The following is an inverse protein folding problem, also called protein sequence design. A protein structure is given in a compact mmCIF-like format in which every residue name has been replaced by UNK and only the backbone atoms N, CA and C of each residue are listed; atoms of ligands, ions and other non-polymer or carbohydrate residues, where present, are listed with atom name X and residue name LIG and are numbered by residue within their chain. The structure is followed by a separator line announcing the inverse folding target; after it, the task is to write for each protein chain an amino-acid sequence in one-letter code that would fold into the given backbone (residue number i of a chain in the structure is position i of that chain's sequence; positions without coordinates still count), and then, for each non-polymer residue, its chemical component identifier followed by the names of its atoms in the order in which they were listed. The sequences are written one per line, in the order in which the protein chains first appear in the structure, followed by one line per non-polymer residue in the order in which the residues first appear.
data_IF_113709132976
#
_entry.id   IF_113709132976
#
_cell.length_a   1.000
_cell.length_b   1.000
_cell.length_c   1.000
_cell.angle_alpha   90.00
_cell.angle_beta   90.00
_cell.angle_gamma   90.00
#
_symmetry.space_group_name_H-M   'P 1'
#
loop_
_entity.id
_entity.type
_entity.pdbx_description
1 polymer ?
#
# COMPACT_ATOMS: atom_id res chain seq x y z
N UNK A 1 -27.13 -1.00 12.08
CA UNK A 1 -27.85 -0.25 11.47
C UNK A 1 -28.11 1.16 11.43
N UNK A 2 -29.25 1.00 12.65
CA UNK A 2 -29.72 2.32 13.37
C UNK A 2 -28.55 3.07 13.59
N UNK A 3 -27.12 2.48 14.13
CA UNK A 3 -26.11 3.45 14.90
C UNK A 3 -25.71 3.91 13.30
N UNK A 4 -25.69 3.52 12.24
CA UNK A 4 -24.53 3.97 11.04
C UNK A 4 -25.52 5.52 10.53
N UNK A 5 -26.82 4.95 10.65
CA UNK A 5 -28.07 5.98 9.84
C UNK A 5 -27.85 7.60 10.70
N UNK A 6 -27.83 7.35 12.49
CA UNK A 6 -28.01 8.17 13.45
C UNK A 6 -25.61 8.99 12.70
N UNK A 7 -25.00 7.94 12.52
CA UNK A 7 -24.05 8.65 12.26
C UNK A 7 -23.81 8.95 11.24
N UNK A 8 -24.12 8.98 10.17
CA UNK A 8 -24.33 9.30 8.60
C UNK A 8 -22.86 9.11 7.93
N UNK A 9 -22.51 7.62 8.49
CA UNK A 9 -21.34 7.28 7.88
C UNK A 9 -21.11 6.56 6.62
N UNK A 10 -22.22 7.00 5.97
CA UNK A 10 -21.82 6.46 4.66
C UNK A 10 -21.66 7.55 3.93
N UNK A 11 -22.73 8.74 4.31
CA UNK A 11 -22.57 10.61 3.78
C UNK A 11 -21.12 10.58 4.23
N UNK A 12 -20.55 10.53 4.89
CA UNK A 12 -19.25 11.10 5.50
C UNK A 12 -17.94 10.45 4.39
N UNK A 13 -18.25 9.17 4.31
CA UNK A 13 -17.49 8.59 3.37
C UNK A 13 -17.32 9.35 2.13
N UNK A 14 -18.85 9.42 1.46
CA UNK A 14 -19.05 9.99 0.24
C UNK A 14 -18.69 11.28 0.21
N UNK A 15 -18.05 12.26 1.75
CA UNK A 15 -17.88 13.82 1.58
C UNK A 15 -16.29 13.54 1.00
N UNK A 16 -15.73 12.53 1.82
CA UNK A 16 -14.26 11.78 1.19
C UNK A 16 -14.00 11.58 -0.03
N UNK A 17 -14.51 11.14 -0.31
CA UNK A 17 -14.98 10.62 -1.97
C UNK A 17 -14.37 11.95 -2.85
N UNK A 18 -15.31 12.82 -2.57
CA UNK A 18 -15.57 13.97 -2.98
C UNK A 18 -14.43 14.88 -3.21
N UNK A 19 -13.42 14.46 -2.11
CA UNK A 19 -12.61 15.47 -1.88
C UNK A 19 -12.82 16.49 -0.47
N UNK A 20 -13.69 16.24 0.15
CA UNK A 20 -13.82 17.38 1.48
C UNK A 20 -12.61 17.15 2.42
N UNK A 21 -12.15 18.29 3.04
CA UNK A 21 -11.20 17.82 3.43
C UNK A 21 -11.34 17.06 5.23
N UNK A 22 -10.82 15.89 4.91
CA UNK A 22 -10.71 14.53 5.68
C UNK A 22 -9.33 14.54 6.73
N UNK A 23 -8.49 14.95 6.09
CA UNK A 23 -6.96 15.25 7.01
C UNK A 23 -7.03 16.64 7.57
N UNK A 24 -7.93 16.29 9.20
CA UNK A 24 -7.44 17.88 9.33
C UNK A 24 -6.34 18.75 10.05
N UNK A 25 -5.39 17.88 10.73
CA UNK A 25 -4.03 18.05 10.72
C UNK A 25 -3.53 18.65 10.04
N UNK A 26 -3.13 18.00 8.37
CA UNK A 26 -2.38 18.78 7.41
C UNK A 26 -3.60 19.21 6.24
N UNK A 27 -4.60 19.80 6.84
CA UNK A 27 -6.22 20.55 6.31
C UNK A 27 -5.76 19.97 4.72
N UNK A 28 -6.25 19.04 4.27
CA UNK A 28 -6.20 18.55 3.00
C UNK A 28 -6.86 17.05 2.83
N UNK A 29 -7.39 17.15 1.79
CA UNK A 29 -8.44 16.42 1.15
C UNK A 29 -7.32 14.88 0.90
N UNK A 30 -8.32 14.00 1.13
CA UNK A 30 -7.19 12.28 0.57
C UNK A 30 -7.86 12.45 -0.95
N UNK A 31 -6.39 12.04 -1.51
CA UNK A 31 -6.82 11.96 -3.42
C UNK A 31 -6.71 11.02 -3.96
N UNK A 32 -6.25 9.62 -3.15
CA UNK A 32 -6.31 7.95 -3.74
C UNK A 32 -7.33 7.71 -4.78
N UNK A 33 -8.97 8.41 -4.74
CA UNK A 33 -9.76 7.81 -5.18
C UNK A 33 -9.63 8.31 -6.14
N UNK A 34 -8.50 9.57 -6.36
CA UNK A 34 -8.73 10.61 -7.84
C UNK A 34 -8.24 9.49 -9.07
N UNK A 35 -7.19 8.84 -8.85
CA UNK A 35 -6.26 8.10 -9.77
C UNK A 35 -7.11 6.78 -9.88
N UNK A 36 -8.24 6.30 -9.26
CA UNK A 36 -9.27 5.13 -9.54
C UNK A 36 -10.47 5.92 -10.39
N UNK A 37 -10.92 7.24 -10.40
CA UNK A 37 -11.59 8.17 -11.25
C UNK A 37 -11.06 8.22 -12.91
N UNK A 38 -10.14 8.58 -12.89
CA UNK A 38 -9.28 8.96 -13.87
C UNK A 38 -10.07 9.82 -15.04
N UNK A 39 -10.83 10.88 -13.72
CA UNK A 39 -11.47 12.33 -14.85
C UNK A 39 -10.62 13.68 -14.66
N UNK A 40 -9.46 13.83 -14.11
CA UNK A 40 -8.81 14.87 -13.30
C UNK A 40 -7.67 14.54 -14.28
N UNK A 41 -7.46 16.24 -15.16
CA UNK A 41 -6.32 16.01 -15.57
C UNK A 41 -4.87 15.82 -15.14
N UNK A 42 -4.46 16.17 -14.21
CA UNK A 42 -3.56 15.87 -13.13
C UNK A 42 -3.00 14.62 -12.65
N UNK A 43 -4.06 14.18 -12.46
CA UNK A 43 -4.04 12.57 -12.36
C UNK A 43 -4.05 11.42 -13.30
N UNK A 44 -4.53 12.31 -14.41
CA UNK A 44 -4.18 11.16 -15.78
C UNK A 44 -2.72 11.51 -16.20
N UNK A 45 -2.41 12.70 -16.37
CA UNK A 45 -1.09 12.70 -16.32
C UNK A 45 -0.39 11.94 -15.69
N UNK A 46 -0.24 12.41 -14.35
CA UNK A 46 0.79 11.35 -13.73
C UNK A 46 0.92 9.70 -14.06
N UNK A 47 0.08 8.77 -14.57
CA UNK A 47 -0.68 8.07 -14.84
C UNK A 47 -0.15 7.78 -15.98
N UNK A 48 0.21 8.34 -17.07
CA UNK A 48 0.79 8.23 -18.34
C UNK A 48 2.36 8.27 -18.22
N UNK A 49 2.83 9.09 -16.94
CA UNK A 49 3.98 9.64 -17.00
C UNK A 49 4.72 8.11 -16.07
N UNK A 50 3.76 7.83 -15.35
CA UNK A 50 4.38 6.33 -14.49
C UNK A 50 4.52 5.22 -16.05
N UNK A 51 3.16 5.40 -16.53
CA UNK A 51 3.45 3.84 -17.85
C UNK A 51 4.59 4.44 -18.43
N UNK A 52 4.75 5.14 -19.08
CA UNK A 52 5.84 5.56 -19.91
C UNK A 52 7.70 5.27 -19.21
N UNK A 53 7.72 5.55 -18.01
CA UNK A 53 8.94 5.48 -17.62
C UNK A 53 9.06 4.17 -16.90
N UNK A 54 7.84 2.60 -16.64
CA UNK A 54 7.72 1.84 -16.93
C UNK A 54 8.12 0.99 -17.81
N UNK A 55 8.01 1.91 -19.28
CA UNK A 55 8.24 1.13 -20.56
C UNK A 55 9.77 1.20 -20.64
N UNK A 56 10.37 2.03 -20.41
CA UNK A 56 12.25 2.67 -20.57
C UNK A 56 12.26 1.91 -19.98
N UNK A 57 12.29 1.72 -18.09
CA UNK A 57 12.88 0.62 -17.50
C UNK A 57 12.39 -0.95 -18.00
N UNK A 58 11.73 -1.23 -18.66
CA UNK A 58 11.57 -2.97 -19.02
C UNK A 58 12.49 -3.03 -20.25
N UNK A 59 12.08 -2.02 -21.49
CA UNK A 59 13.39 -2.24 -22.33
C UNK A 59 14.87 -2.03 -22.10
N UNK A 60 15.16 -1.61 -21.06
CA UNK A 60 16.62 -1.26 -20.80
C UNK A 60 17.12 -2.01 -19.73
N UNK A 61 16.41 -2.35 -18.98
CA UNK A 61 17.66 -3.07 -17.61
C UNK A 61 16.64 -4.30 -17.52
N UNK A 62 17.65 -5.04 -16.81
CA UNK A 62 17.16 -6.52 -16.29
C UNK A 62 16.81 -6.55 -14.88
N UNK A 63 17.23 -5.69 -13.98
CA UNK A 63 16.90 -5.29 -12.54
C UNK A 63 16.46 -4.11 -12.68
N UNK A 64 15.22 -3.97 -11.15
CA UNK A 64 15.32 -2.73 -10.78
C UNK A 64 15.10 -3.43 -8.98
N UNK A 65 16.12 -2.04 -8.67
CA UNK A 65 16.45 -2.13 -7.21
C UNK A 65 15.43 -0.83 -6.74
N UNK A 66 14.45 -1.16 -5.44
CA UNK A 66 13.63 -0.33 -5.08
C UNK A 66 14.11 0.40 -3.44
N UNK A 67 14.61 1.41 -3.41
CA UNK A 67 14.84 2.12 -2.50
C UNK A 67 13.67 2.56 -1.35
N UNK A 68 13.11 2.38 -0.75
CA UNK A 68 11.62 2.84 -0.09
C UNK A 68 11.51 1.79 1.29
N UNK A 69 10.47 2.56 2.31
CA UNK A 69 9.79 2.28 3.41
C UNK A 69 8.97 2.25 3.10
N UNK A 70 8.25 1.65 4.54
CA UNK A 70 6.62 1.70 4.93
C UNK A 70 5.32 2.01 3.73
N UNK A 71 4.82 2.44 3.20
CA UNK A 71 3.29 3.06 2.49
C UNK A 71 4.23 3.28 0.98
N UNK A 72 5.66 3.30 0.75
CA UNK A 72 5.92 3.13 -0.84
C UNK A 72 6.59 1.92 -0.76
N UNK A 73 6.78 1.16 0.25
CA UNK A 73 7.30 0.04 -0.20
C UNK A 73 6.28 -1.43 0.04
N UNK A 74 5.35 -1.62 1.00
CA UNK A 74 4.53 -2.48 1.42
C UNK A 74 3.70 -3.00 0.34
N UNK A 75 2.59 -2.16 -0.50
CA UNK A 75 2.20 -1.88 -0.94
C UNK A 75 2.66 -2.51 -2.74
N UNK A 76 3.78 -1.93 -3.40
CA UNK A 76 4.66 -2.29 -4.35
C UNK A 76 5.47 -3.60 -4.12
N UNK A 77 6.02 -4.28 -2.79
CA UNK A 77 5.95 -5.70 -3.05
C UNK A 77 5.28 -7.06 -2.58
N UNK A 78 4.03 -6.56 -2.12
CA UNK A 78 2.77 -7.45 -2.60
C UNK A 78 2.43 -7.22 -4.14
N UNK A 79 2.12 -6.16 -4.68
CA UNK A 79 1.99 -6.46 -5.84
C UNK A 79 3.01 -7.47 -6.41
N UNK A 80 3.98 -7.02 -6.36
CA UNK A 80 5.71 -8.21 -6.56
C UNK A 80 5.34 -9.56 -6.39
N UNK A 81 4.74 -9.84 -5.23
CA UNK A 81 4.35 -11.31 -4.87
C UNK A 81 3.75 -11.49 -5.37
N UNK A 82 2.46 -10.89 -5.82
CA UNK A 82 0.80 -11.35 -6.77
C UNK A 82 1.05 -11.69 -8.29
N UNK A 83 2.20 -10.49 -8.78
CA UNK A 83 1.92 -10.62 -10.49
C UNK A 83 3.28 -10.83 -10.82
N UNK A 84 4.80 -10.84 -9.95
CA UNK A 84 5.69 -11.25 -10.87
C UNK A 84 6.10 -13.10 -11.14
N UNK A 85 6.68 -12.88 -12.17
CA UNK A 85 6.47 -13.98 -13.31
C UNK A 85 7.81 -14.75 -13.61
N UNK A 86 8.39 -13.94 -12.84
CA UNK A 86 10.36 -13.62 -13.30
C UNK A 86 11.35 -13.57 -13.84
N UNK A 87 10.33 -12.52 -15.20
CA UNK A 87 10.46 -12.04 -16.39
C UNK A 87 11.04 -10.76 -15.99
N UNK A 88 11.45 -10.21 -14.66
CA UNK A 88 12.18 -8.77 -14.08
C UNK A 88 12.18 -8.92 -12.80
N UNK A 89 13.51 -8.92 -12.32
CA UNK A 89 14.16 -9.09 -11.43
C UNK A 89 14.00 -7.75 -10.04
N UNK A 90 12.84 -7.94 -9.29
CA UNK A 90 12.81 -6.71 -8.81
C UNK A 90 13.47 -6.50 -6.96
N UNK A 91 13.84 -6.03 -6.55
CA UNK A 91 14.73 -5.91 -5.26
C UNK A 91 14.25 -4.83 -4.38
N UNK A 92 13.80 -5.09 -3.53
CA UNK A 92 13.61 -4.00 -2.41
C UNK A 92 14.91 -3.71 -1.47
N UNK A 93 15.01 -2.61 -1.10
CA UNK A 93 16.03 -1.97 -0.10
C UNK A 93 14.93 -1.08 0.62
N UNK A 94 14.67 -1.47 2.42
CA UNK A 94 13.93 -0.69 2.76
C UNK A 94 14.10 -0.54 4.33
N UNK A 95 15.32 -0.67 4.30
CA UNK A 95 16.01 -0.29 5.91
C UNK A 95 17.67 0.85 5.39
N UNK A 96 18.16 0.91 6.62
CA UNK A 96 19.33 1.88 6.70
C UNK A 96 20.65 0.90 7.07
N UNK A 97 19.93 -0.49 7.16
CA UNK A 97 20.94 -1.48 7.49
C UNK A 97 22.01 -2.17 6.81
N UNK A 98 23.28 -2.27 6.66
CA UNK A 98 24.40 -2.44 5.63
C UNK A 98 24.21 -3.89 5.62
N UNK A 99 23.81 -4.84 6.41
CA UNK A 99 24.09 -5.83 5.83
C UNK A 99 22.27 -6.70 5.04
N UNK A 100 21.58 -5.61 5.02
CA UNK A 100 20.45 -5.56 4.10
C UNK A 100 20.84 -5.67 2.66
N UNK A 101 22.26 -4.66 2.12
CA UNK A 101 22.76 -4.74 1.02
C UNK A 101 23.83 -4.74 0.56
N UNK A 102 24.69 -5.29 1.93
CA UNK A 102 26.37 -5.14 1.69
C UNK A 102 26.81 -6.21 0.48
N UNK A 103 26.60 -7.14 0.19
CA UNK A 103 26.51 -8.20 -0.74
C UNK A 103 26.10 -7.72 -2.28
N UNK A 104 25.28 -6.32 -2.44
CA UNK A 104 24.63 -5.93 -3.58
C UNK A 104 25.70 -5.50 -4.25
N UNK A 105 25.91 -5.51 -5.21
CA UNK A 105 26.92 -4.82 -6.70
C UNK A 105 26.10 -4.36 -7.74
N UNK A 106 25.95 -3.61 -8.00
CA UNK A 106 25.07 -2.50 -8.91
C UNK A 106 26.04 -2.46 -10.49
N UNK A 107 25.18 -3.16 -11.12
CA UNK A 107 25.44 -3.09 -12.60
C UNK A 107 24.72 -2.25 -13.96
N UNK A 108 25.71 -1.82 -14.74
CA UNK A 108 25.14 -0.73 -16.06
C UNK A 108 24.00 -0.96 -16.44
N UNK A 109 23.06 -2.01 -16.64
CA UNK A 109 22.17 -2.68 -16.83
C UNK A 109 20.83 -2.79 -15.18
N UNK A 110 21.11 -2.10 -14.06
CA UNK A 110 20.19 -1.94 -13.55
C UNK A 110 19.50 -0.38 -13.15
N UNK A 111 18.15 -0.23 -13.10
CA UNK A 111 17.41 0.66 -12.66
C UNK A 111 17.26 0.62 -11.15
N UNK A 112 17.34 2.02 -10.82
CA UNK A 112 17.53 2.47 -9.57
C UNK A 112 16.75 3.61 -9.15
N UNK A 113 15.36 3.15 -8.52
CA UNK A 113 14.05 3.78 -8.01
C UNK A 113 14.19 4.38 -6.57
N UNK A 114 14.10 5.45 -6.84
CA UNK A 114 13.71 5.96 -5.33
C UNK A 114 12.74 6.35 -4.60
N UNK A 115 11.86 5.50 -4.21
CA UNK A 115 10.60 6.06 -4.05
C UNK A 115 10.06 6.69 -2.55
N UNK A 116 9.65 7.69 -2.20
CA UNK A 116 9.76 8.76 -1.10
C UNK A 116 8.93 9.57 -1.23
N UNK A 117 7.64 9.77 -1.28
CA UNK A 117 6.64 11.02 -0.97
C UNK A 117 7.15 12.37 -0.36
N UNK A 118 8.07 12.24 0.45
CA UNK A 118 8.82 13.39 1.11
C UNK A 118 10.07 13.93 0.27
N UNK A 119 10.53 12.95 -0.44
CA UNK A 119 12.10 13.03 -0.63
C UNK A 119 13.01 13.48 0.04
N UNK A 120 12.86 12.84 1.37
CA UNK A 120 13.74 12.93 3.11
C UNK A 120 13.45 12.08 3.78
N UNK A 121 12.83 11.18 3.51
CA UNK A 121 13.20 9.87 4.36
C UNK A 121 14.44 9.02 4.57
N UNK A 122 15.65 9.34 5.71
CA UNK A 122 16.80 9.10 5.68
C UNK A 122 17.34 7.91 5.47
N UNK A 123 16.12 6.49 5.69
CA UNK A 123 16.91 5.44 5.70
C UNK A 123 17.12 4.62 4.17
N UNK A 124 15.91 5.30 3.18
CA UNK A 124 15.73 5.27 1.78
C UNK A 124 16.91 6.04 0.79
N UNK A 125 17.13 6.90 1.67
CA UNK A 125 18.35 8.12 0.64
C UNK A 125 19.56 7.77 1.64
N UNK A 126 19.72 6.99 2.46
CA UNK A 126 20.90 6.64 3.28
C UNK A 126 21.32 5.68 2.17
N UNK A 127 20.54 4.07 2.31
CA UNK A 127 20.62 3.06 1.50
C UNK A 127 20.80 3.28 0.46
N UNK A 128 20.13 4.40 -0.61
CA UNK A 128 20.45 4.50 -1.50
C UNK A 128 21.90 5.17 -1.95
N UNK A 129 22.60 6.00 -1.58
CA UNK A 129 23.78 6.78 -1.08
C UNK A 129 24.49 5.17 -0.57
N UNK A 130 24.97 4.78 -0.10
CA UNK A 130 25.67 3.81 -0.05
C UNK A 130 25.91 2.30 -0.71
N UNK A 131 24.61 2.36 -1.27
CA UNK A 131 24.72 1.26 -2.27
C UNK A 131 25.39 1.93 -3.78
N UNK A 132 24.74 3.07 -3.90
CA UNK A 132 24.88 3.74 -5.51
C UNK A 132 26.63 4.47 -4.99
N UNK A 133 26.90 4.56 -4.26
CA UNK A 133 28.58 5.68 -3.53
C UNK A 133 27.81 6.85 -3.62
N UNK A 134 29.15 7.79 -4.49
CA UNK A 134 29.11 9.07 -4.63
C UNK A 134 28.46 9.56 -5.74
N UNK A 135 28.05 8.54 -6.34
CA UNK A 135 28.32 8.37 -8.40
C UNK A 135 26.55 8.21 -7.87
N UNK A 136 25.78 9.77 -8.97
CA UNK A 136 24.44 9.37 -9.48
C UNK A 136 23.99 8.85 -10.56
N UNK A 137 23.96 7.49 -10.82
CA UNK A 137 23.68 7.00 -12.05
C UNK A 137 22.85 7.44 -12.59
N UNK A 138 22.80 7.34 -13.89
CA UNK A 138 22.18 7.99 -15.31
C UNK A 138 20.51 7.20 -15.42
N UNK A 139 20.74 5.72 -14.52
CA UNK A 139 19.70 5.09 -14.76
C UNK A 139 18.86 5.30 -13.29
N UNK A 140 18.87 6.22 -12.43
CA UNK A 140 18.45 6.72 -11.35
C UNK A 140 16.73 7.25 -12.12
N UNK A 141 15.69 6.75 -10.88
CA UNK A 141 14.77 7.12 -11.03
C UNK A 141 14.03 7.38 -9.84
N UNK A 142 13.08 8.61 -9.59
CA UNK A 142 12.28 8.90 -8.15
C UNK A 142 11.16 8.96 -8.66
N UNK A 143 10.15 8.47 -7.30
CA UNK A 143 8.69 8.33 -7.54
C UNK A 143 8.76 9.63 -6.10
N UNK A 144 7.94 10.52 -6.36
CA UNK A 144 7.75 11.67 -5.45
C UNK A 144 6.55 12.65 -5.74
N UNK A 145 6.68 12.94 -4.20
CA UNK A 145 5.51 14.11 -4.42
C UNK A 145 6.42 15.43 -4.14
N UNK A 146 7.89 15.36 -4.06
CA UNK A 146 8.50 16.83 -3.80
C UNK A 146 9.58 16.69 -5.11
N UNK A 147 8.99 17.09 -5.96
CA UNK A 147 9.98 16.99 -7.72
C UNK A 147 11.04 17.83 -7.10
N UNK A 148 11.38 18.98 -6.44
CA UNK A 148 12.17 19.69 -6.49
C UNK A 148 13.41 18.93 -5.64
N UNK A 149 13.04 18.86 -4.38
CA UNK A 149 13.97 18.13 -3.96
C UNK A 149 14.81 16.82 -4.69
N UNK A 150 14.61 16.26 -5.73
CA UNK A 150 14.63 15.07 -6.53
C UNK A 150 15.78 15.50 -7.23
N UNK A 151 14.62 17.02 -7.82
CA UNK A 151 16.30 17.38 -9.03
C UNK A 151 17.12 17.90 -8.47
N UNK A 152 17.39 18.28 -6.61
CA UNK A 152 18.38 18.97 -6.10
C UNK A 152 19.50 18.03 -5.46
N UNK A 153 18.84 16.68 -5.50
CA UNK A 153 19.36 15.55 -5.45
C UNK A 153 20.48 14.67 -6.36
N UNK A 154 19.47 15.21 -7.78
CA UNK A 154 20.77 14.93 -8.81
C UNK A 154 20.00 14.07 -9.52
N UNK A 155 18.85 13.61 -9.40
CA UNK A 155 17.95 12.78 -10.84
C UNK A 155 17.39 13.80 -11.72
N UNK A 156 17.70 12.93 -13.01
CA UNK A 156 17.25 14.02 -14.47
C UNK A 156 15.53 14.41 -14.18
N UNK A 157 15.05 15.06 -14.66
CA UNK A 157 13.94 15.44 -15.15
C UNK A 157 13.61 14.61 -15.26
N UNK A 158 13.30 14.09 -16.48
CA UNK A 158 12.82 12.76 -17.03
C UNK A 158 12.58 11.57 -16.34
N UNK A 159 12.93 11.27 -15.32
CA UNK A 159 13.23 10.31 -14.61
C UNK A 159 12.45 10.64 -13.40
N UNK A 160 11.64 11.01 -13.28
CA UNK A 160 10.59 11.88 -12.15
C UNK A 160 9.57 11.31 -12.39
N UNK A 161 8.87 10.44 -11.39
CA UNK A 161 7.04 10.32 -11.44
C UNK A 161 6.99 11.24 -10.59
N UNK A 162 6.16 12.24 -10.35
CA UNK A 162 5.39 13.23 -9.60
C UNK A 162 4.24 12.68 -9.65
N UNK A 163 3.67 12.54 -8.55
CA UNK A 163 2.18 12.19 -7.76
C UNK A 163 1.32 13.21 -6.47
N UNK A 164 0.19 13.39 -6.11
CA UNK A 164 -0.20 14.64 -5.88
C UNK A 164 -0.09 14.05 -4.02
N UNK A 165 0.47 15.15 -3.24
CA UNK A 165 1.01 15.01 -1.72
C UNK A 165 -0.03 14.97 -0.91
N UNK A 166 -1.61 15.08 -1.27
CA UNK A 166 -2.29 14.75 -0.42
C UNK A 166 -2.94 13.33 -0.64
N UNK A 167 -1.91 12.41 -1.49
CA UNK A 167 -1.99 11.15 -1.81
C UNK A 167 -1.40 10.13 -0.14
N UNK A 168 -1.87 9.62 0.80
CA UNK A 168 -1.66 9.33 2.20
C UNK A 168 -0.62 8.05 1.75
N UNK A 169 0.51 8.14 2.41
CA UNK A 169 1.41 7.24 2.22
C UNK A 169 0.78 5.62 2.26
N UNK A 170 0.02 4.97 3.11
CA UNK A 170 -0.57 3.44 3.04
C UNK A 170 -1.65 3.66 2.06
N UNK A 171 -1.99 4.65 1.99
CA UNK A 171 -3.28 4.44 0.65
C UNK A 171 -2.51 4.83 -0.60
N UNK A 172 -0.77 4.77 -1.22
CA UNK A 172 -0.49 5.04 -2.41
C UNK A 172 -0.35 3.81 -3.63
N UNK A 173 -0.61 2.60 -2.47
CA UNK A 173 -0.71 1.75 -4.26
C UNK A 173 -1.29 1.97 -5.08
N UNK A 174 -2.27 3.21 -4.87
CA UNK A 174 -3.35 3.71 -6.17
C UNK A 174 -2.93 4.89 -7.23
N UNK A 175 -1.46 5.07 -6.49
CA UNK A 175 -0.87 6.14 -7.11
C UNK A 175 0.12 5.75 -7.66
N UNK A 176 1.43 6.67 -8.40
CA UNK A 176 2.47 6.09 -9.00
C UNK A 176 3.10 5.63 -7.82
N UNK A 177 3.43 5.66 -6.95
CA UNK A 177 3.76 4.89 -6.11
C UNK A 177 3.82 2.96 -6.35
N UNK A 178 2.68 2.66 -7.70
CA UNK A 178 2.61 1.43 -7.93
C UNK A 178 3.54 1.14 -9.02
N UNK A 179 4.70 1.70 -9.23
CA UNK A 179 5.17 1.39 -10.33
C UNK A 179 5.54 -0.04 -10.80
N UNK A 180 5.90 -0.66 -9.57
CA UNK A 180 5.80 -2.45 -9.91
C UNK A 180 4.96 -2.77 -10.61
N UNK A 181 3.80 -2.69 -10.15
CA UNK A 181 2.51 -2.95 -11.23
C UNK A 181 2.67 -2.59 -12.67
N UNK A 182 3.00 -1.67 -12.97
CA UNK A 182 2.90 -1.25 -14.24
C UNK A 182 4.04 -2.04 -15.14
N UNK A 183 5.64 -2.40 -14.40
CA UNK A 183 6.74 -2.83 -14.90
C UNK A 183 6.12 -4.38 -14.97
N UNK A 184 5.05 -4.80 -14.54
CA UNK A 184 5.34 -6.44 -14.52
C UNK A 184 3.63 -6.84 -15.05
N UNK A 185 2.75 -6.19 -15.05
CA UNK A 185 1.45 -6.33 -16.15
C UNK A 185 1.11 -4.87 -16.83
N UNK A 186 1.80 -4.20 -17.32
CA UNK A 186 1.67 -3.37 -18.13
C UNK A 186 0.64 -2.00 -18.32
N UNK A 187 0.43 -1.14 -19.00
CA UNK A 187 -0.50 -0.47 -18.95
C UNK A 187 -2.37 -1.14 -18.59
N UNK A 188 -2.49 -2.33 -19.41
CA UNK A 188 -3.94 -2.90 -19.27
C UNK A 188 -3.44 -3.54 -17.92
N UNK A 189 -3.08 -4.21 -17.17
CA UNK A 189 -3.08 -4.62 -15.86
C UNK A 189 -3.04 -3.39 -14.65
N UNK A 190 -2.28 -2.46 -15.36
CA UNK A 190 -2.64 -0.92 -13.80
C UNK A 190 -3.93 -0.45 -14.19
N UNK A 191 -5.03 -0.74 -15.41
CA UNK A 191 -6.17 0.22 -15.19
C UNK A 191 -7.57 -1.13 -14.84
N UNK A 192 -6.78 -2.38 -15.14
CA UNK A 192 -7.50 -3.12 -14.24
C UNK A 192 -7.36 -2.97 -13.12
N UNK A 193 -6.46 -2.75 -12.43
CA UNK A 193 -6.24 -3.36 -10.73
C UNK A 193 -7.03 -1.35 -10.74
N UNK A 194 -6.93 -0.53 -11.07
CA UNK A 194 -7.60 0.78 -10.67
C UNK A 194 -9.31 0.38 -10.96
N UNK A 195 -9.45 0.16 -11.68
CA UNK A 195 -11.13 -0.51 -11.99
C UNK A 195 -11.36 -1.28 -10.87
N UNK A 196 -10.44 -2.61 -10.49
CA UNK A 196 -11.08 -3.10 -9.33
C UNK A 196 -11.27 -2.33 -7.64
N UNK A 197 -10.48 -1.24 -8.03
CA UNK A 197 -10.35 -0.30 -6.48
C UNK A 197 -11.69 0.48 -7.17
N UNK A 198 -12.07 1.08 -8.38
CA UNK A 198 -13.06 2.04 -8.01
C UNK A 198 -14.69 0.70 -7.86
N UNK A 199 -14.59 0.14 -8.48
CA UNK A 199 -15.65 -0.91 -7.96
C UNK A 199 -15.98 -1.16 -6.54
N UNK A 200 -14.80 -1.08 -6.04
CA UNK A 200 -14.92 -1.02 -4.23
C UNK A 200 -15.57 0.22 -3.73
N UNK A 201 -15.06 1.18 -4.60
CA UNK A 201 -15.52 2.54 -3.70
C UNK A 201 -16.79 2.89 -4.03
N UNK A 202 -17.67 2.29 -5.11
CA UNK A 202 -18.71 2.07 -5.97
C UNK A 202 -19.61 1.51 -4.71
N UNK A 203 -19.12 0.13 -4.27
CA UNK A 203 -20.33 -0.92 -3.58
C UNK A 203 -20.08 0.13 -1.84
N UNK A 204 -19.07 0.93 -1.52
CA UNK A 204 -18.67 1.26 -0.39
C UNK A 204 -19.67 2.73 -0.08
N UNK A 205 -20.29 3.30 -1.17
CA UNK A 205 -21.52 4.02 -1.16
C UNK A 205 -22.78 3.26 -1.54
N UNK A 206 -23.23 2.00 -1.51
CA UNK A 206 -24.48 1.49 -1.11
C UNK A 206 -24.69 1.54 -0.38
N UNK A 207 -25.70 1.09 0.24
CA UNK A 207 -26.84 1.30 1.35
C UNK A 207 -26.26 -0.44 2.19
N UNK A 208 -25.98 -0.07 3.51
CA UNK A 208 -25.53 -1.38 4.29
C UNK A 208 -25.54 -2.71 4.39
N UNK A 209 -26.80 -3.10 3.92
CA UNK A 209 -27.07 -4.31 3.10
C UNK A 209 -25.82 -4.81 2.41
N UNK A 210 -25.60 -3.71 1.42
CA UNK A 210 -25.18 -4.44 0.02
C UNK A 210 -23.61 -4.05 0.29
N UNK A 211 -23.21 -3.06 1.17
CA UNK A 211 -21.70 -3.02 1.69
C UNK A 211 -20.76 -3.53 2.52
N UNK A 212 -19.98 -4.61 1.70
CA UNK A 212 -19.29 -5.15 2.27
C UNK A 212 -18.29 -4.69 3.12
N UNK A 213 -17.64 -3.70 3.33
CA UNK A 213 -17.12 -2.90 3.50
C UNK A 213 -17.19 -2.44 5.38
N UNK A 214 -18.84 -1.75 4.75
CA UNK A 214 -19.43 -1.28 6.11
C UNK A 214 -19.54 -2.65 6.58
N UNK A 215 -19.90 -3.57 6.41
CA UNK A 215 -20.22 -4.61 7.29
C UNK A 215 -18.99 -5.46 8.29
N UNK A 216 -17.93 -5.09 7.41
CA UNK A 216 -16.80 -5.62 7.84
C UNK A 216 -16.16 -4.68 9.23
N UNK A 217 -16.73 -3.24 8.70
CA UNK A 217 -16.02 -2.60 9.72
C UNK A 217 -17.09 -2.69 11.11
N UNK A 218 -18.36 -2.96 10.92
CA UNK A 218 -19.00 -2.95 12.11
C UNK A 218 -19.06 -4.73 12.57
N UNK A 219 -18.96 -5.73 11.86
CA UNK A 219 -18.07 -6.68 12.65
C UNK A 219 -16.78 -6.42 13.44
N UNK A 220 -15.97 -5.99 12.84
CA UNK A 220 -14.84 -5.38 13.93
C UNK A 220 -14.93 -4.24 15.24
N UNK A 221 -16.13 -3.47 14.99
CA UNK A 221 -16.32 -2.55 16.13
C UNK A 221 -17.12 -3.37 17.14
N UNK A 222 -17.56 -4.57 16.74
CA UNK A 222 -18.13 -5.52 17.40
C UNK A 222 -17.24 -6.30 18.44
N UNK A 223 -16.55 -7.03 17.98
CA UNK A 223 -15.81 -7.70 18.21
C UNK A 223 -14.64 -7.09 19.03
N UNK A 224 -14.27 -5.22 18.85
CA UNK A 224 -13.57 -4.97 19.60
C UNK A 224 -13.90 -4.45 21.00
N UNK A 225 -15.49 -3.66 20.39
CA UNK A 225 -15.78 -2.28 21.65
C UNK A 225 -16.61 -3.79 22.50
N UNK A 226 -17.32 -4.40 21.86
CA UNK A 226 -18.41 -5.30 22.85
C UNK A 226 -18.20 -6.34 23.17
N UNK A 227 -17.03 -6.89 22.23
CA UNK A 227 -17.01 -8.56 22.82
C UNK A 227 -15.46 -8.63 23.43
N UNK A 228 -14.50 -7.43 23.68
CA UNK A 228 -13.73 -7.47 23.93
C UNK A 228 -12.55 -8.38 23.05
N UNK A 229 -12.79 -8.47 22.13
CA UNK A 229 -11.79 -8.87 21.24
C UNK A 229 -10.25 -8.19 20.35
N UNK A 230 -9.45 -8.06 21.17
CA UNK A 230 -8.41 -6.83 20.75
C UNK A 230 -7.73 -7.10 19.76
N UNK A 231 -7.60 -8.39 18.99
CA UNK A 231 -6.92 -9.13 17.96
C UNK A 231 -7.45 -9.04 16.69
N UNK A 232 -6.83 -9.36 15.22
CA UNK A 232 -7.67 -9.98 14.10
C UNK A 232 -6.72 -10.43 13.63
N UNK A 233 -6.81 -11.92 13.66
CA UNK A 233 -5.87 -12.69 12.84
C UNK A 233 -6.55 -12.91 11.50
N UNK A 234 -5.69 -12.67 10.36
CA UNK A 234 -5.39 -12.78 9.22
C UNK A 234 -4.97 -13.89 8.44
N UNK A 235 -5.07 -15.22 8.12
CA UNK A 235 -4.85 -16.27 7.83
C UNK A 235 -4.81 -16.23 6.74
N UNK A 236 -3.80 -16.55 5.41
CA UNK A 236 -4.18 -16.34 4.05
C UNK A 236 -3.24 -17.81 3.35
N UNK A 237 -4.14 -18.27 2.42
CA UNK A 237 -3.54 -20.00 1.99
C UNK A 237 -3.42 -19.52 0.41
N UNK A 238 -2.98 -18.18 -0.07
CA UNK A 238 -1.95 -18.14 -1.04
C UNK A 238 -0.55 -17.54 -0.74
N UNK A 239 0.23 -18.31 -1.28
CA UNK A 239 1.61 -17.88 -1.19
C UNK A 239 1.74 -16.49 -1.74
N UNK A 240 0.85 -16.41 -2.79
CA UNK A 240 1.24 -14.85 -3.47
C UNK A 240 0.78 -13.70 -2.77
N UNK A 241 0.03 -13.76 -1.61
CA UNK A 241 -0.15 -13.18 -0.69
C UNK A 241 0.44 -13.04 0.54
N UNK A 242 1.76 -13.80 0.53
CA UNK A 242 2.48 -13.77 1.81
C UNK A 242 2.69 -12.55 2.14
N UNK A 243 3.07 -11.56 2.12
CA UNK A 243 2.99 -10.08 2.67
C UNK A 243 1.89 -9.25 2.60
N UNK A 244 0.50 -9.88 2.12
CA UNK A 244 -0.70 -9.25 2.90
C UNK A 244 -1.20 -8.92 3.96
N UNK A 245 -0.14 -9.38 5.13
CA UNK A 245 -0.32 -8.99 6.74
C UNK A 245 0.33 -8.09 6.98
N UNK A 246 1.86 -7.76 6.32
CA UNK A 246 2.38 -6.56 6.42
C UNK A 246 1.52 -5.10 5.89
N UNK A 247 1.24 -5.37 4.67
CA UNK A 247 0.35 -4.36 4.34
C UNK A 247 -1.24 -4.01 4.84
N UNK A 248 -1.80 -5.19 5.10
CA UNK A 248 -2.79 -5.01 5.94
C UNK A 248 -2.19 -4.22 7.45
N UNK A 249 -1.39 -4.62 8.42
CA UNK A 249 -1.15 -3.85 9.43
C UNK A 249 -1.01 -2.61 9.25
N UNK A 250 0.18 -2.04 8.39
CA UNK A 250 -0.20 -0.24 7.63
C UNK A 250 -1.45 0.24 7.56
N UNK A 251 -2.31 -0.45 6.55
CA UNK A 251 -3.67 -0.08 5.89
C UNK A 251 -4.49 0.31 7.48
N UNK A 252 -4.39 -0.73 8.24
CA UNK A 252 -5.28 -1.11 9.60
C UNK A 252 -5.19 -0.02 10.57
N UNK A 253 -3.88 -0.39 11.18
CA UNK A 253 -3.57 0.03 12.26
C UNK A 253 -2.73 1.20 11.94
N UNK A 254 -2.14 1.85 11.31
CA UNK A 254 -1.67 2.92 11.10
C UNK A 254 -2.85 3.85 11.03
N UNK A 255 -4.35 3.44 10.55
CA UNK A 255 -5.38 4.29 9.93
C UNK A 255 -6.59 4.83 11.34
N UNK A 256 -6.10 3.43 12.34
CA UNK A 256 -7.07 3.02 13.30
C UNK A 256 -6.16 3.54 14.81
N UNK A 257 -5.05 3.30 14.31
CA UNK A 257 -4.29 3.17 16.03
C UNK A 257 -4.13 4.46 16.65
N UNK A 258 -5.04 5.38 16.77
CA UNK A 258 -5.67 6.65 17.16
C UNK A 258 -6.10 6.95 18.46
N UNK A 259 -5.62 7.33 19.55
CA UNK A 259 -5.77 8.00 20.99
C UNK A 259 -6.84 9.04 20.82
N UNK A 260 -7.09 9.65 19.94
CA UNK A 260 -7.70 10.83 19.67
C UNK A 260 -8.81 11.45 18.74
N UNK A 261 -9.95 12.00 18.57
CA UNK A 261 -10.87 12.43 17.71
C UNK A 261 -10.31 13.43 16.99
N UNK A 262 -10.98 13.79 16.12
CA UNK A 262 -10.63 15.05 15.07
C UNK A 262 -10.83 15.92 15.76
N UNK A 263 -11.96 16.39 17.08
CA UNK A 263 -11.67 17.18 17.69
C UNK A 263 -10.61 17.30 18.95
N UNK A 264 -9.86 16.93 18.93
CA UNK A 264 -8.44 16.73 19.54
C UNK A 264 -9.19 15.96 21.03
N UNK A 265 -10.30 15.68 20.94
CA UNK A 265 -10.46 14.96 22.47
C UNK A 265 -10.00 13.29 22.45
N UNK A 266 -9.78 12.87 23.78
CA UNK A 266 -9.21 11.34 23.84
C UNK A 266 -10.13 10.84 23.75
N UNK A 267 -10.80 9.24 23.20
CA UNK A 267 -11.53 8.08 22.62
C UNK A 267 -11.49 7.90 24.16
N UNK A 268 -12.26 7.32 24.36
CA UNK A 268 -12.62 5.91 24.95
C UNK A 268 -13.58 4.78 24.91
N UNK A 269 -13.12 4.51 23.93
CA UNK A 269 -13.50 3.27 22.65
C UNK A 269 -12.20 2.69 22.66
N UNK A 270 -12.44 1.54 22.08
CA UNK A 270 -11.17 0.84 21.18
C UNK A 270 -11.20 1.32 19.51
N UNK A 271 -10.30 1.59 19.36
CA UNK A 271 -10.40 2.50 17.73
C UNK A 271 -9.46 1.35 16.57
N UNK A 272 -9.16 0.49 16.97
CA UNK A 272 -8.90 -0.66 16.29
C UNK A 272 -8.35 -1.72 16.46
N UNK A 273 -8.37 -3.06 15.87
CA UNK A 273 -7.55 -4.51 16.32
C UNK A 273 -6.17 -4.08 16.00
N UNK A 274 -5.10 -5.24 16.78
CA UNK A 274 -3.61 -5.75 16.56
C UNK A 274 -4.14 -6.54 15.41
N UNK A 275 -3.47 -6.49 13.76
CA UNK A 275 -3.73 -7.37 13.21
C UNK A 275 -2.33 -8.17 12.91
N UNK A 276 -2.67 -9.40 12.64
CA UNK A 276 -1.64 -10.28 13.33
C UNK A 276 -2.27 -11.89 12.19
N UNK A 277 -0.95 -12.59 11.91
CA UNK A 277 -1.02 -13.96 11.19
C UNK A 277 -0.42 -14.27 10.46
N UNK A 278 -0.50 -14.59 8.76
CA UNK A 278 0.70 -14.81 7.77
C UNK A 278 -0.13 -15.54 7.03
N UNK A 279 1.29 -16.68 6.47
CA UNK A 279 0.96 -17.36 5.36
C UNK A 279 0.25 -18.96 6.16
N UNK A 280 -0.93 -19.47 5.82
CA UNK A 280 -1.50 -20.36 6.39
C UNK A 280 -0.62 -21.63 6.70
N UNK A 281 -0.17 -22.46 6.14
CA UNK A 281 0.88 -23.63 5.82
C UNK A 281 1.95 -23.53 6.96
N UNK A 282 2.70 -22.37 7.16
CA UNK A 282 3.80 -21.93 7.79
C UNK A 282 2.58 -21.39 9.22
N UNK A 283 2.55 -20.77 9.44
CA UNK A 283 1.30 -20.06 10.56
C UNK A 283 0.54 -21.86 11.45
N UNK A 284 0.48 -22.68 10.32
CA UNK A 284 -0.31 -24.02 11.39
C UNK A 284 0.51 -24.56 11.79
N UNK A 285 1.86 -24.85 11.66
CA UNK A 285 2.77 -25.53 12.48
C UNK A 285 3.91 -24.52 13.18
N UNK A 286 3.43 -22.99 13.19
CA UNK A 286 3.82 -22.06 14.26
C UNK A 286 2.56 -21.70 15.86
N UNK A 287 1.77 -21.15 15.48
CA UNK A 287 0.78 -20.30 16.53
C UNK A 287 -0.74 -21.31 16.38
N UNK A 288 -1.18 -22.18 15.70
CA UNK A 288 -2.07 -22.76 15.42
C UNK A 288 -2.49 -23.55 16.79
N UNK A 289 -1.39 -23.74 17.45
CA UNK A 289 -1.84 -24.04 19.21
C UNK A 289 -2.47 -23.09 19.87
N UNK A 290 -2.21 -22.27 19.77
CA UNK A 290 -3.09 -20.73 20.29
C UNK A 290 -3.98 -20.98 19.70
N UNK A 291 -4.33 -20.43 18.77
CA UNK A 291 -5.64 -20.17 18.03
C UNK A 291 -6.97 -21.28 18.79
N UNK A 292 -6.58 -23.10 18.44
CA UNK A 292 -7.56 -23.87 18.72
C UNK A 292 -7.66 -24.16 20.47
N UNK A 293 -6.67 -23.85 21.28
CA UNK A 293 -6.85 -23.80 22.84
C UNK A 293 -5.97 -23.02 23.92
N UNK A 294 -5.57 -22.06 23.03
CA UNK A 294 -5.38 -20.56 23.61
C UNK A 294 -6.26 -19.89 24.38
N UNK A 295 -6.22 -19.34 25.54
CA UNK A 295 -7.52 -18.42 26.47
C UNK A 295 -7.65 -17.43 25.77
N UNK A 296 -6.61 -16.80 24.96
CA UNK A 296 -7.15 -15.68 23.99
C UNK A 296 -8.07 -15.39 22.65
N UNK A 297 -8.77 -14.63 22.68
CA UNK A 297 -9.82 -14.78 21.65
C UNK A 297 -9.48 -13.81 20.34
N UNK A 298 -9.80 -13.85 19.18
CA UNK A 298 -9.43 -13.21 18.38
C UNK A 298 -10.23 -13.38 17.51
N UNK A 299 -11.20 -11.98 16.48
CA UNK A 299 -11.42 -12.20 15.22
C UNK A 299 -10.88 -12.72 14.25
N UNK A 300 -11.24 -13.36 13.24
CA UNK A 300 -10.29 -14.53 12.36
C UNK A 300 -11.00 -14.27 10.46
N UNK A 301 -9.78 -13.77 9.77
CA UNK A 301 -10.03 -13.92 8.57
C UNK A 301 -9.44 -14.85 8.08
N UNK A 302 -10.10 -15.86 6.74
CA UNK A 302 -9.51 -16.73 5.94
C UNK A 302 -9.54 -16.24 4.91
N UNK A 303 -8.18 -16.02 4.07
CA UNK A 303 -8.13 -15.83 2.45
C UNK A 303 -7.62 -16.90 1.50
N UNK A 304 -8.17 -17.22 0.94
CA UNK A 304 -7.76 -18.29 -0.57
C UNK A 304 -8.17 -18.00 -2.14
N UNK A 305 -7.35 -18.05 -2.73
CA UNK A 305 -7.73 -18.12 -3.97
C UNK A 305 -8.76 -18.98 -4.64
N UNK A 306 -9.49 -18.85 -5.15
CA UNK A 306 -10.04 -20.00 -5.67
C UNK A 306 -8.86 -20.32 -6.71
N UNK A 307 -8.60 -21.58 -7.23
CA UNK A 307 -8.17 -21.77 -8.24
C UNK A 307 -8.63 -23.11 -9.42
N UNK A 308 -9.46 -22.53 -10.32
CA UNK A 308 -10.15 -23.50 -11.70
C UNK A 308 -8.64 -24.66 -11.78
N UNK A 309 -7.28 -24.53 -11.42
CA UNK A 309 -6.37 -25.22 -12.02
C UNK A 309 -6.01 -26.23 -10.91
N UNK A 310 -6.59 -26.79 -9.86
CA UNK A 310 -6.05 -27.47 -8.80
C UNK A 310 -7.40 -28.64 -9.38
N UNK A 311 -6.53 -29.16 -10.10
CA UNK A 311 -7.60 -31.16 -10.07
C UNK A 311 -6.52 -31.69 -9.31
N UNK A 312 -7.17 -31.89 -7.83
CA UNK A 312 -6.82 -32.91 -7.02
C UNK A 312 -7.33 -33.97 -7.14
#
# INVERSE_FOLDING_TARGET
YKYAEVNDVIQKFNNIVIGEISNFTEKKSVTHFEYKKGNKKNFVEDQRNILSIAEKIRRNFKRVFIFSIGGSNLGPSLMNDIFNKNDLEIIFITGSDPDEYSSIQIQEDDALVISSKSFGTLETLSSYKEVCGNNFYHNSFAITANKSKALDFGIHEENIISFDSSTGGRFSIWSPINLVLCLLEGEKGYKDFLQGGKEMDDACLKIPEDNPAFQLSVQDIIYNNLLNVETTLVMNYDYKLRNFISFSQQVEMESNGKSIDSNNNKVDYQTGSIIWGGYGPESQHSFFQHVFQGTKQSNKYFICSRSDKLNY
#
